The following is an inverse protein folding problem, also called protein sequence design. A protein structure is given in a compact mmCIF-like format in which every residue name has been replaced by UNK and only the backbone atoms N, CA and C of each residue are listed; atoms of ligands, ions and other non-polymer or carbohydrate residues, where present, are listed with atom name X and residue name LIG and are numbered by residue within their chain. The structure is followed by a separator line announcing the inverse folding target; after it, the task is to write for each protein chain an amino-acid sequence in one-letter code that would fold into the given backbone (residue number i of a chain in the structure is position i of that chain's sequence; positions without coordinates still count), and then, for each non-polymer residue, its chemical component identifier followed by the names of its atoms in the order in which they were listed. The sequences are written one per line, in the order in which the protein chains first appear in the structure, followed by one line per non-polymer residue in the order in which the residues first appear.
data_IF_993337392945
#
_entry.id   IF_993337392945
#
_cell.length_a   1.000
_cell.length_b   1.000
_cell.length_c   1.000
_cell.angle_alpha   90.00
_cell.angle_beta   90.00
_cell.angle_gamma   90.00
#
_symmetry.space_group_name_H-M   'P 1'
#
loop_
_entity.id
_entity.type
_entity.pdbx_description
1 polymer ?
#
# COMPACT_ATOMS: atom_id res chain seq x y z
N UNK A 1 -12.15 5.83 22.78
CA UNK A 1 -12.48 4.64 21.26
C UNK A 1 -12.22 3.21 21.55
N UNK A 2 -13.54 2.53 20.99
CA UNK A 2 -13.30 0.98 21.76
C UNK A 2 -12.32 0.02 20.82
N UNK A 3 -11.48 -0.61 21.64
CA UNK A 3 -10.61 -1.64 21.15
C UNK A 3 -11.10 -3.19 21.53
N UNK A 4 -11.47 -3.87 20.45
CA UNK A 4 -12.05 -5.28 20.52
C UNK A 4 -10.74 -5.82 19.97
N UNK A 5 -10.00 -6.88 20.96
CA UNK A 5 -9.06 -7.76 20.21
C UNK A 5 -9.63 -9.29 20.43
N UNK A 6 -10.00 -9.40 18.93
CA UNK A 6 -10.13 -10.91 18.30
C UNK A 6 -8.95 -11.52 17.93
N UNK A 7 -8.87 -12.74 18.72
CA UNK A 7 -7.46 -14.11 18.19
C UNK A 7 -6.19 -13.00 17.62
N UNK A 8 -5.33 -12.00 18.78
CA UNK A 8 -4.17 -11.74 18.42
C UNK A 8 -4.01 -10.53 17.39
N UNK A 9 -5.00 -10.25 16.68
CA UNK A 9 -4.74 -8.61 15.24
C UNK A 9 -5.46 -7.80 16.39
N UNK A 10 -4.65 -6.46 16.91
CA UNK A 10 -5.72 -5.22 16.95
C UNK A 10 -6.11 -4.66 15.99
N UNK A 11 -7.36 -4.96 15.65
CA UNK A 11 -7.93 -4.20 14.66
C UNK A 11 -8.54 -2.67 15.63
N UNK A 12 -8.06 -1.96 14.57
CA UNK A 12 -7.92 -0.58 14.85
C UNK A 12 -9.22 0.15 13.74
N UNK A 13 -10.32 0.55 14.18
CA UNK A 13 -11.19 1.54 13.96
C UNK A 13 -10.88 3.10 13.74
N UNK A 14 -10.69 3.74 12.14
CA UNK A 14 -10.66 5.23 12.15
C UNK A 14 -11.71 5.34 11.16
N UNK A 15 -12.56 6.32 11.40
CA UNK A 15 -13.81 6.78 10.70
C UNK A 15 -14.80 5.90 10.53
N UNK A 16 -14.80 4.68 11.10
CA UNK A 16 -15.82 3.73 10.33
C UNK A 16 -15.50 2.42 9.90
N UNK A 17 -13.85 2.63 9.07
CA UNK A 17 -13.46 1.77 8.59
C UNK A 17 -12.39 1.08 9.18
N UNK A 18 -12.29 -0.43 8.98
CA UNK A 18 -11.74 -1.32 9.41
C UNK A 18 -9.78 -1.50 8.82
N UNK A 19 -9.66 -0.57 9.64
CA UNK A 19 -7.86 -0.49 9.59
C UNK A 19 -7.02 -1.81 10.01
N UNK A 20 -6.73 -2.97 9.44
CA UNK A 20 -5.85 -3.83 9.59
C UNK A 20 -4.30 -3.25 9.97
N UNK A 21 -4.73 -2.12 11.27
CA UNK A 21 -3.31 -1.64 11.73
C UNK A 21 -2.16 -1.82 12.31
N UNK A 22 -2.43 -3.71 12.16
CA UNK A 22 -1.39 -4.71 11.57
C UNK A 22 -0.05 -4.56 10.73
N UNK A 23 -0.80 -4.28 9.57
CA UNK A 23 -0.08 -5.19 8.86
C UNK A 23 1.20 -3.73 8.37
N UNK A 24 1.95 -4.23 8.16
CA UNK A 24 3.15 -3.49 8.27
C UNK A 24 3.58 -3.90 6.76
N UNK A 25 4.66 -2.86 6.12
CA UNK A 25 4.70 -3.03 4.31
C UNK A 25 6.08 -2.51 4.63
N UNK A 26 6.86 -3.31 3.79
CA UNK A 26 8.38 -3.15 3.24
C UNK A 26 8.28 -1.88 2.72
N UNK A 27 9.69 -1.33 2.57
CA UNK A 27 10.08 -0.63 1.51
C UNK A 27 9.94 -0.51 -0.45
N UNK A 28 9.96 -2.25 -0.29
CA UNK A 28 10.11 -2.94 -1.37
C UNK A 28 8.23 -3.08 -2.01
N UNK A 29 7.03 -3.41 -1.07
CA UNK A 29 5.99 -3.68 -1.07
C UNK A 29 5.52 -2.36 -1.42
N UNK A 30 5.81 -1.09 -0.76
CA UNK A 30 5.33 0.05 -0.96
C UNK A 30 5.61 0.30 -2.46
N UNK A 31 6.67 0.12 -3.39
CA UNK A 31 7.16 0.21 -3.97
C UNK A 31 6.32 -0.61 -5.39
N UNK A 32 5.91 -1.48 -4.91
CA UNK A 32 5.04 -2.74 -5.72
C UNK A 32 3.71 -2.12 -5.73
N UNK A 33 3.32 -1.57 -4.90
CA UNK A 33 2.09 -1.29 -4.56
C UNK A 33 1.30 0.21 -5.03
N UNK A 34 2.47 1.23 -5.17
CA UNK A 34 2.44 2.56 -5.82
C UNK A 34 2.60 2.61 -7.08
N UNK A 35 3.02 1.40 -8.03
CA UNK A 35 4.17 1.00 -9.33
C UNK A 35 4.76 2.00 -9.21
N UNK A 36 6.24 2.31 -7.94
CA UNK A 36 6.97 3.27 -8.08
C UNK A 36 8.17 1.99 -8.24
N UNK A 37 9.04 2.95 -9.86
CA UNK A 37 10.01 1.68 -10.49
C UNK A 37 11.30 1.99 -9.56
N UNK A 38 11.65 3.51 -9.42
CA UNK A 38 12.93 3.88 -8.61
C UNK A 38 12.82 3.48 -7.35
N UNK A 39 13.87 3.32 -6.38
CA UNK A 39 14.47 3.10 -5.12
C UNK A 39 14.43 4.69 -4.71
N UNK A 40 14.98 5.49 -5.72
CA UNK A 40 15.39 6.75 -5.33
C UNK A 40 13.66 7.37 -4.97
N UNK A 41 12.92 7.24 -5.87
CA UNK A 41 12.06 8.41 -6.02
C UNK A 41 10.89 7.35 -4.47
N UNK A 42 10.94 6.38 -4.21
CA UNK A 42 9.91 6.15 -3.04
C UNK A 42 10.35 6.60 -1.57
N UNK A 43 11.93 7.14 -2.10
CA UNK A 43 12.72 7.30 -0.66
C UNK A 43 12.73 9.04 -0.62
N UNK A 44 12.38 9.64 -1.52
CA UNK A 44 12.18 10.93 -1.90
C UNK A 44 10.46 11.24 -1.06
N UNK A 45 10.23 10.51 -1.67
CA UNK A 45 8.55 10.63 -1.39
C UNK A 45 8.15 10.05 -0.04
N UNK A 46 8.40 8.88 0.90
CA UNK A 46 8.65 9.38 2.14
C UNK A 46 9.24 10.00 2.88
N UNK A 47 10.56 11.38 2.68
CA UNK A 47 10.99 11.85 3.21
C UNK A 47 9.94 13.32 2.73
N UNK A 48 9.52 13.06 1.56
CA UNK A 48 8.32 14.64 1.84
C UNK A 48 7.07 14.24 2.10
N UNK A 49 6.10 13.17 2.47
CA UNK A 49 5.19 12.64 3.79
C UNK A 49 6.11 13.11 5.18
N UNK A 50 7.07 13.18 5.53
CA UNK A 50 7.79 12.80 6.65
C UNK A 50 7.78 11.35 7.19
N UNK A 51 7.61 10.58 6.97
CA UNK A 51 7.65 9.27 7.64
C UNK A 51 8.72 8.39 6.78
N UNK A 52 9.83 8.56 7.04
CA UNK A 52 11.09 8.10 6.50
C UNK A 52 11.68 6.92 7.54
N UNK A 53 11.18 6.43 8.82
CA UNK A 53 11.01 5.32 9.54
C UNK A 53 9.80 4.87 9.60
N UNK A 54 10.45 3.60 9.44
CA UNK A 54 9.83 2.13 9.35
C UNK A 54 9.43 1.62 11.10
N UNK A 55 7.57 1.02 11.31
CA UNK A 55 7.30 0.60 10.07
C UNK A 55 6.29 1.48 9.60
N UNK A 56 5.76 1.31 7.79
CA UNK A 56 5.25 1.99 7.41
C UNK A 56 3.39 0.69 6.79
N UNK A 57 2.42 1.60 7.12
CA UNK A 57 1.14 0.82 7.04
C UNK A 57 0.38 1.47 5.93
N UNK A 58 -0.89 0.85 6.03
CA UNK A 58 -1.84 1.74 5.10
C UNK A 58 -2.16 3.62 5.34
N UNK A 59 -1.83 3.65 6.50
CA UNK A 59 -1.63 5.22 6.34
C UNK A 59 -0.64 5.73 5.17
N UNK A 60 0.44 5.18 5.33
CA UNK A 60 1.91 5.79 4.94
C UNK A 60 1.36 5.61 3.47
N UNK A 61 0.67 4.37 3.05
CA UNK A 61 -0.08 4.30 1.57
C UNK A 61 -0.66 5.81 0.86
N UNK A 62 -1.81 5.47 2.09
CA UNK A 62 -3.06 6.83 1.86
C UNK A 62 -1.97 8.56 1.64
N UNK A 63 -1.04 8.58 2.32
CA UNK A 63 -0.16 9.91 2.24
C UNK A 63 0.62 9.81 0.74
N UNK A 64 0.98 8.45 0.40
CA UNK A 64 1.83 8.64 -1.02
C UNK A 64 1.19 8.72 -1.86
N UNK A 65 -0.60 8.31 -1.81
CA UNK A 65 -1.09 8.40 -3.31
C UNK A 65 -1.24 10.02 -3.06
N UNK A 66 -1.56 10.44 -2.01
CA UNK A 66 -2.00 12.27 -1.92
C UNK A 66 -0.65 12.61 -2.84
N UNK A 67 0.47 12.54 -2.52
CA UNK A 67 1.47 12.66 -2.40
C UNK A 67 2.00 12.83 -4.63
N UNK A 68 1.52 11.17 -4.66
CA UNK A 68 2.01 11.28 -6.41
C UNK A 68 0.77 12.05 -7.17
N UNK A 69 -0.41 12.25 -6.22
CA UNK A 69 -1.83 12.90 -7.12
C UNK A 69 -1.48 13.89 -7.32
N UNK A 70 -0.85 14.57 -6.16
CA UNK A 70 -0.07 16.24 -6.31
C UNK A 70 0.53 16.72 -7.26
N UNK A 71 1.75 15.32 -7.22
CA UNK A 71 2.90 15.47 -8.24
C UNK A 71 2.22 15.53 -9.66
N UNK A 72 1.17 14.83 -9.76
CA UNK A 72 0.19 14.77 -10.88
C UNK A 72 -0.12 15.57 -11.86
N UNK A 73 -0.46 16.74 -10.71
CA UNK A 73 -1.43 17.96 -11.21
C UNK A 73 -0.29 18.68 -12.46
N UNK A 74 0.21 19.11 -11.87
CA UNK A 74 1.72 19.95 -11.99
C UNK A 74 2.76 19.25 -12.89
N UNK A 75 2.45 18.14 -14.11
CA UNK A 75 3.43 17.38 -14.65
C UNK A 75 4.02 18.95 -15.08
N UNK A 76 5.37 19.08 -14.78
CA UNK A 76 6.17 20.36 -15.38
C UNK A 76 6.08 21.72 -15.04
N UNK A 77 5.47 21.61 -13.39
CA UNK A 77 5.03 22.99 -12.88
C UNK A 77 5.69 22.83 -12.13
N UNK A 78 6.96 23.71 -11.29
CA UNK A 78 7.59 23.23 -10.11
C UNK A 78 6.81 24.32 -8.74
N UNK A 79 5.02 24.24 -8.69
CA UNK A 79 4.68 24.91 -7.83
C UNK A 79 4.21 23.47 -7.10
N UNK A 80 3.73 22.56 -8.07
CA UNK A 80 3.78 21.12 -7.67
C UNK A 80 4.77 19.58 -6.99
N UNK A 81 5.52 20.62 -6.26
CA UNK A 81 6.84 20.17 -6.07
C UNK A 81 6.34 19.01 -4.93
N UNK A 82 7.14 18.11 -4.84
CA UNK A 82 7.73 17.54 -2.94
C UNK A 82 7.72 18.44 -2.00
N UNK A 83 8.66 19.56 -2.40
CA UNK A 83 8.59 20.57 -1.23
C UNK A 83 7.74 21.22 -0.80
N UNK A 84 6.86 21.81 -1.79
CA UNK A 84 5.89 21.99 -2.02
C UNK A 84 4.52 21.38 -0.93
N UNK A 85 4.43 20.35 -1.65
CA UNK A 85 3.68 19.23 -0.76
C UNK A 85 4.22 19.04 0.94
N UNK A 86 5.37 19.25 1.11
CA UNK A 86 5.60 18.72 2.26
C UNK A 86 5.56 20.47 3.61
N UNK A 87 5.56 21.92 2.75
CA UNK A 87 5.31 22.91 3.51
C UNK A 87 4.12 22.84 3.11
N UNK A 88 3.06 22.44 2.33
CA UNK A 88 1.43 22.46 2.70
C UNK A 88 0.88 21.47 3.89
N UNK A 89 1.73 20.49 3.64
CA UNK A 89 1.26 18.97 5.48
C UNK A 89 1.76 20.54 6.44
N UNK A 90 2.77 20.67 6.59
CA UNK A 90 3.88 21.67 7.75
C UNK A 90 2.34 22.84 7.79
N UNK A 91 1.91 23.40 6.98
CA UNK A 91 1.08 24.25 7.44
C UNK A 91 -0.54 24.18 7.72
N UNK A 92 -0.96 23.06 7.62
CA UNK A 92 -2.13 22.04 7.47
C UNK A 92 -2.65 21.29 7.14
N UNK A 93 -3.51 20.26 7.20
CA UNK A 93 -4.26 19.34 6.32
C UNK A 93 -5.19 20.42 5.43
N UNK A 94 -5.58 21.29 5.79
CA UNK A 94 -6.65 21.91 5.30
C UNK A 94 -6.28 22.82 3.90
N UNK A 95 -5.34 23.16 4.05
CA UNK A 95 -4.65 23.97 3.05
C UNK A 95 -4.44 22.48 1.65
N UNK A 96 -3.83 21.52 1.99
CA UNK A 96 -3.53 20.29 1.12
C UNK A 96 -4.93 20.07 0.52
N UNK A 97 -5.92 19.49 1.18
CA UNK A 97 -7.44 19.77 0.99
C UNK A 97 -7.85 20.52 0.38
N UNK A 98 -7.92 22.03 0.59
CA UNK A 98 -8.38 22.78 -0.49
C UNK A 98 -7.86 22.78 -1.74
N UNK A 99 -6.48 22.32 -2.28
CA UNK A 99 -5.76 22.30 -3.53
C UNK A 99 -6.37 20.84 -4.20
N UNK A 100 -6.26 20.02 -3.43
CA UNK A 100 -6.83 18.90 -3.83
C UNK A 100 -8.23 18.75 -4.44
N UNK A 101 -9.21 19.34 -3.53
CA UNK A 101 -10.73 19.53 -3.93
C UNK A 101 -10.63 20.46 -5.15
N UNK A 102 -9.85 21.43 -5.18
CA UNK A 102 -9.84 22.38 -6.46
C UNK A 102 -9.63 21.66 -7.91
N UNK A 103 -8.57 20.42 -7.76
CA UNK A 103 -8.52 19.95 -9.20
C UNK A 103 -9.35 18.68 -8.68
N UNK A 104 -10.52 18.56 -8.41
CA UNK A 104 -11.65 17.46 -8.25
C UNK A 104 -10.73 16.03 -7.86
N UNK A 105 -9.76 15.86 -7.09
CA UNK A 105 -8.92 15.22 -6.40
C UNK A 105 -9.55 14.22 -5.42
N UNK A 106 -9.72 13.20 -5.98
CA UNK A 106 -10.18 12.25 -4.79
C UNK A 106 -9.08 11.42 -4.14
N UNK A 107 -8.75 11.62 -3.14
CA UNK A 107 -7.55 10.26 -2.60
C UNK A 107 -8.08 9.09 -1.90
N UNK A 108 -9.37 9.05 -1.57
CA UNK A 108 -10.01 7.79 -1.29
C UNK A 108 -10.30 6.59 -1.96
N UNK A 109 -11.10 7.58 -2.86
CA UNK A 109 -11.42 6.34 -4.34
C UNK A 109 -9.99 6.25 -4.91
N UNK A 110 -9.25 6.60 -4.83
CA UNK A 110 -7.44 6.07 -5.72
C UNK A 110 -7.24 5.38 -4.21
N UNK A 111 -6.97 5.40 -3.18
CA UNK A 111 -7.01 4.35 -1.99
C UNK A 111 -7.33 3.30 -1.93
N UNK A 112 -8.61 3.56 -2.29
CA UNK A 112 -9.76 2.01 -2.20
C UNK A 112 -9.62 1.17 -3.60
N UNK A 113 -8.90 1.53 -4.50
CA UNK A 113 -8.93 1.08 -5.57
C UNK A 113 -7.32 0.59 -5.30
N UNK A 114 -6.08 1.27 -5.09
CA UNK A 114 -4.98 0.68 -5.01
C UNK A 114 -4.96 -0.60 -3.77
N UNK A 115 -5.97 -0.51 -2.88
CA UNK A 115 -5.87 -1.51 -1.90
C UNK A 115 -6.38 -2.70 -1.77
N UNK A 116 -7.56 -2.46 -3.01
CA UNK A 116 -8.64 -3.75 -3.42
C UNK A 116 -7.24 -4.25 -4.58
N UNK A 117 -6.83 -3.81 -5.16
CA UNK A 117 -5.77 -3.99 -6.34
C UNK A 117 -4.57 -5.19 -4.98
N UNK A 118 -4.18 -4.59 -4.62
CA UNK A 118 -3.42 -5.55 -3.89
C UNK A 118 -3.92 -6.29 -2.94
N UNK A 119 -5.09 -6.11 -2.47
CA UNK A 119 -5.64 -7.71 -1.85
C UNK A 119 -6.17 -8.80 -2.66
N UNK A 120 -6.30 -8.44 -3.88
CA UNK A 120 -6.68 -9.57 -5.12
C UNK A 120 -5.55 -9.81 -5.58
N UNK A 121 -4.20 -9.04 -5.81
CA UNK A 121 -3.12 -9.64 -5.93
C UNK A 121 -2.49 -10.57 -4.43
N UNK A 122 -2.44 -10.73 -3.82
CA UNK A 122 -2.63 -11.04 -2.48
C UNK A 122 -3.18 -12.50 -2.33
N UNK A 123 -4.56 -12.89 -3.15
CA UNK A 123 -5.38 -14.05 -3.26
C UNK A 123 -4.60 -14.39 -4.36
N UNK A 124 -4.16 -14.00 -5.37
CA UNK A 124 -3.78 -14.56 -6.90
C UNK A 124 -2.77 -15.32 -6.66
N UNK A 125 -1.53 -14.66 -5.59
CA UNK A 125 -0.37 -15.55 -5.50
C UNK A 125 -0.71 -16.44 -4.27
N UNK A 126 -1.24 -16.09 -3.53
CA UNK A 126 -1.84 -17.51 -2.54
C UNK A 126 -2.21 -18.88 -2.97
N UNK A 127 -3.35 -18.62 -3.97
CA UNK A 127 -4.19 -19.91 -5.03
C UNK A 127 -3.06 -20.35 -5.91
N UNK A 128 -2.31 -19.49 -6.97
CA UNK A 128 -1.38 -20.32 -7.72
C UNK A 128 -0.12 -21.00 -6.67
N UNK A 129 0.63 -20.71 -5.09
CA UNK A 129 1.29 -21.40 -4.12
C UNK A 129 0.07 -22.91 -4.36
N UNK A 130 -1.19 -22.82 -3.54
CA UNK A 130 -1.88 -24.11 -3.29
C UNK A 130 -1.85 -24.79 -4.03
N UNK A 131 -2.25 -24.55 -5.61
CA UNK A 131 -2.44 -25.12 -6.57
C UNK A 131 -1.08 -26.25 -7.21
N UNK A 132 0.29 -25.40 -7.27
CA UNK A 132 1.84 -26.33 -7.23
C UNK A 132 1.53 -26.67 -6.20
N UNK A 133 2.10 -26.60 -5.01
CA UNK A 133 1.74 -27.41 -3.86
C UNK A 133 1.07 -28.95 -4.26
N UNK A 134 -0.16 -28.80 -4.65
CA UNK A 134 -1.21 -30.26 -4.72
C UNK A 134 -0.31 -31.31 -5.64
N UNK A 135 -0.10 -30.58 -7.02
CA UNK A 135 0.69 -31.15 -8.05
C UNK A 135 1.97 -31.81 -7.78
N UNK A 136 2.78 -31.42 -6.71
CA UNK A 136 4.33 -32.12 -6.06
C UNK A 136 3.69 -32.91 -5.58
N UNK A 137 2.50 -33.03 -4.33
CA UNK A 137 2.45 -33.82 -3.77
C UNK A 137 1.73 -35.33 -4.08
N UNK A 138 0.90 -34.78 -5.25
CA UNK A 138 0.05 -36.10 -5.78
C UNK A 138 1.79 -36.79 -7.26
N UNK A 139 2.66 -35.95 -7.57
CA UNK A 139 3.45 -36.66 -7.99
C UNK A 139 4.80 -37.46 -7.42
N UNK A 140 4.83 -37.03 -5.87
CA UNK A 140 5.44 -37.75 -4.82
C UNK A 140 4.61 -39.34 -4.71
N UNK A 141 3.56 -39.11 -4.46
CA UNK A 141 2.68 -40.56 -4.03
C UNK A 141 2.78 -41.56 -5.25
N UNK A 142 3.09 -41.08 -6.31
CA UNK A 142 3.13 -42.06 -7.55
C UNK A 142 4.34 -42.86 -7.84
N UNK A 143 5.04 -42.50 -7.14
CA UNK A 143 6.88 -42.87 -7.48
C UNK A 143 7.18 -44.04 -6.82
N UNK A 144 6.02 -44.69 -5.97
CA UNK A 144 6.20 -45.50 -4.84
C UNK A 144 6.00 -46.52 -4.65
N UNK A 145 5.52 -46.97 -6.36
CA UNK A 145 4.66 -48.27 -6.84
C UNK A 145 5.15 -49.25 -7.83
N UNK A 146 6.21 -49.14 -8.33
CA UNK A 146 6.63 -50.50 -9.37
C UNK A 146 8.39 -50.57 -9.08
N UNK A 147 8.38 -51.58 -8.05
CA UNK A 147 9.14 -52.98 -8.30
C UNK A 147 8.74 -53.90 -7.42
N UNK A 148 8.80 -55.07 -8.67
CA UNK A 148 8.89 -56.40 -8.85
C UNK A 148 9.21 -56.40 -10.28
N UNK A 149 10.35 -57.08 -10.98
CA UNK A 149 11.36 -58.02 -9.74
C UNK A 149 12.76 -58.29 -10.10
#
# INVERSE_FOLDING_TARGET
MPVTTEKGATIVYINGYQVNGSQRFQKIELRKILGIKAKKTISDDLKAIGEETYPWTWETVRKLIGLKLFLAIGRGDPKYSRQTYSELIKLGEEQLKAVLQHHQIDIEQEFQKVKNDYQNNQQRTSFAYRANRRRIDTASSQSSEKQPE
#
